data_IF_659570296448
#
_entry.id   IF_659570296448
#
_cell.length_a   1.000
_cell.length_b   1.000
_cell.length_c   1.000
_cell.angle_alpha   90.00
_cell.angle_beta   90.00
_cell.angle_gamma   90.00
#
_symmetry.space_group_name_H-M   'P 1'
#
loop_
_entity.id
_entity.type
_entity.pdbx_description
1 polymer ?
#
# COMPACT_ATOMS: atom_id res chain seq x y z
N UNK A 1 4.70 5.33 8.16
CA UNK A 1 4.96 4.02 8.41
C UNK A 1 5.66 4.10 6.82
N UNK A 2 6.95 2.85 7.05
CA UNK A 2 7.07 2.10 6.51
C UNK A 2 8.01 0.80 6.57
N UNK A 3 8.02 -0.13 5.45
CA UNK A 3 8.84 -1.44 5.84
C UNK A 3 10.54 -1.79 5.98
N UNK A 4 10.88 -0.35 6.16
CA UNK A 4 12.65 -0.06 6.92
C UNK A 4 12.52 -0.69 8.05
N UNK A 5 12.07 -0.39 8.55
CA UNK A 5 11.84 -0.53 10.23
C UNK A 5 11.04 -1.13 10.69
N UNK A 6 10.50 -2.35 10.36
CA UNK A 6 8.98 -3.19 10.02
C UNK A 6 8.48 -3.43 11.93
N UNK A 7 10.31 -4.08 12.95
CA UNK A 7 9.60 -4.34 13.90
C UNK A 7 9.24 -3.03 15.17
N UNK A 8 10.01 -2.08 14.49
CA UNK A 8 9.84 -1.23 15.40
C UNK A 8 8.01 0.18 14.68
N UNK A 9 8.35 0.16 13.49
CA UNK A 9 6.63 0.29 12.76
C UNK A 9 5.72 -0.17 13.70
N UNK A 10 5.84 -2.07 13.79
CA UNK A 10 4.73 -2.77 14.54
C UNK A 10 4.43 -2.32 15.61
N UNK A 11 5.60 -2.47 16.41
CA UNK A 11 5.25 -2.03 18.12
C UNK A 11 4.28 -0.53 18.28
N UNK A 12 5.14 0.80 17.56
CA UNK A 12 4.49 1.60 17.93
C UNK A 12 3.07 1.97 17.25
N UNK A 13 2.73 1.32 16.42
CA UNK A 13 0.94 0.89 15.87
C UNK A 13 0.53 0.30 17.14
N UNK A 14 0.71 -0.68 17.41
CA UNK A 14 0.26 -1.48 18.59
C UNK A 14 0.27 -1.06 20.14
N UNK A 15 1.53 0.29 20.53
CA UNK A 15 1.33 0.86 21.57
C UNK A 15 0.10 2.44 21.36
N UNK A 16 -0.16 2.62 20.26
CA UNK A 16 -0.87 3.66 19.35
C UNK A 16 -2.50 3.20 18.65
N UNK A 17 -3.19 2.86 19.57
CA UNK A 17 -4.47 2.12 18.82
C UNK A 17 -5.22 3.16 18.19
N UNK A 18 -5.60 4.08 18.96
CA UNK A 18 -6.35 5.22 18.83
C UNK A 18 -5.38 6.32 17.18
N UNK A 19 -4.17 5.73 16.69
CA UNK A 19 -3.79 6.37 16.04
C UNK A 19 -4.32 6.19 14.71
N UNK A 20 -4.46 7.00 13.16
CA UNK A 20 -4.36 6.84 12.35
C UNK A 20 -3.44 6.37 11.93
N UNK A 21 -2.92 5.19 10.79
CA UNK A 21 -1.87 4.77 10.39
C UNK A 21 -1.57 4.85 8.85
N UNK A 22 -0.93 6.11 8.48
CA UNK A 22 -0.43 5.67 6.67
C UNK A 22 1.03 4.79 6.67
N UNK A 23 0.71 4.01 5.76
CA UNK A 23 1.60 3.69 4.91
C UNK A 23 2.29 3.98 3.99
N UNK A 24 3.56 4.45 3.80
CA UNK A 24 4.30 4.14 2.34
C UNK A 24 4.95 3.36 2.02
N UNK A 25 4.03 2.63 1.41
CA UNK A 25 4.71 1.31 0.62
C UNK A 25 5.84 1.56 -0.09
N UNK A 26 6.31 2.44 -0.75
CA UNK A 26 7.58 2.50 -1.27
C UNK A 26 7.69 1.80 -2.97
N UNK A 27 8.62 0.57 -2.53
CA UNK A 27 8.84 -0.38 -3.59
C UNK A 27 8.24 -1.54 -3.26
N UNK A 28 7.99 -2.81 -3.46
CA UNK A 28 7.43 -3.57 -3.18
C UNK A 28 8.43 -4.55 -2.55
N UNK A 29 8.09 -4.57 -1.31
CA UNK A 29 8.98 -5.55 0.02
C UNK A 29 7.87 -6.14 0.42
N UNK A 30 8.74 -7.63 1.15
CA UNK A 30 7.74 -8.36 2.19
C UNK A 30 7.39 -7.97 3.26
N UNK A 31 8.53 -7.13 3.63
CA UNK A 31 8.02 -6.09 4.88
C UNK A 31 7.20 -5.01 4.99
N UNK A 32 7.03 -3.89 3.97
CA UNK A 32 5.56 -3.71 3.15
C UNK A 32 4.48 -4.25 3.30
N UNK A 33 4.28 -5.21 2.62
CA UNK A 33 2.90 -6.30 2.91
C UNK A 33 2.77 -6.56 4.00
N UNK A 34 3.50 -6.98 5.02
CA UNK A 34 3.26 -7.45 6.27
C UNK A 34 2.94 -5.91 7.02
N UNK A 35 3.68 -5.32 6.88
CA UNK A 35 3.40 -3.99 7.54
C UNK A 35 2.19 -3.39 7.15
N UNK A 36 1.57 -3.02 5.95
CA UNK A 36 0.41 -2.39 5.85
C UNK A 36 -0.94 -3.18 5.86
N UNK A 37 -1.02 -4.76 6.83
CA UNK A 37 -1.76 -5.43 7.35
C UNK A 37 -1.79 -4.57 8.88
N UNK A 38 -1.48 -3.62 9.74
CA UNK A 38 -1.65 -3.11 10.70
C UNK A 38 -1.81 -1.61 10.29
N UNK A 39 -2.41 -1.15 8.71
CA UNK A 39 -2.18 -0.12 8.63
C UNK A 39 -4.25 0.29 8.30
N UNK A 40 -4.25 1.49 8.61
CA UNK A 40 -5.18 2.07 8.01
C UNK A 40 -5.51 2.64 6.77
N UNK A 41 -4.12 3.51 6.04
CA UNK A 41 -4.28 4.00 4.46
C UNK A 41 -2.78 3.48 4.12
N UNK A 42 -2.94 2.37 2.88
CA UNK A 42 -2.07 2.16 1.80
C UNK A 42 -1.57 2.57 0.72
N UNK A 43 -0.89 3.62 1.00
CA UNK A 43 -0.19 4.51 -0.55
C UNK A 43 0.39 3.68 -1.23
N UNK A 44 0.75 3.45 -2.21
CA UNK A 44 1.97 2.66 -3.55
C UNK A 44 2.02 3.35 -4.32
N UNK A 45 3.08 3.01 -5.04
CA UNK A 45 3.19 3.77 -6.91
C UNK A 45 2.85 2.52 -7.26
N UNK A 46 2.58 3.41 -8.73
CA UNK A 46 2.12 2.66 -9.86
C UNK A 46 3.03 1.62 -10.28
N UNK A 47 4.99 1.50 -9.90
CA UNK A 47 5.32 0.58 -9.86
C UNK A 47 5.66 -0.79 -8.87
N UNK A 48 4.87 -0.59 -7.91
CA UNK A 48 4.77 -1.62 -6.77
C UNK A 48 3.23 -2.15 -7.40
N UNK A 49 2.10 -1.40 -7.36
CA UNK A 49 1.08 -2.17 -7.73
C UNK A 49 0.89 -2.73 -9.18
N UNK A 50 1.85 -2.50 -10.01
CA UNK A 50 1.98 -3.76 -11.65
C UNK A 50 2.69 -4.67 -10.86
N UNK A 51 3.90 -4.64 -10.00
CA UNK A 51 4.82 -5.57 -9.73
C UNK A 51 4.22 -6.76 -8.72
N UNK A 52 3.16 -6.29 -7.39
CA UNK A 52 2.12 -7.10 -6.93
C UNK A 52 1.22 -7.91 -7.51
N UNK A 53 0.79 -6.98 -8.86
CA UNK A 53 -0.23 -7.75 -9.52
C UNK A 53 0.47 -8.67 -11.01
N UNK A 54 1.88 -8.67 -10.83
CA UNK A 54 2.33 -9.56 -12.05
C UNK A 54 1.64 -8.66 -13.46
N UNK A 55 1.65 -7.53 -13.22
CA UNK A 55 1.31 -7.01 -14.83
C UNK A 55 2.56 -6.68 -15.54
N UNK A 56 2.60 -6.45 -17.09
CA UNK A 56 3.47 -5.80 -17.46
C UNK A 56 3.66 -4.32 -17.41
N UNK A 57 1.61 -3.78 -17.43
CA UNK A 57 1.48 -2.08 -17.31
C UNK A 57 0.16 -2.66 -16.34
N UNK A 58 0.14 -1.35 -15.61
CA UNK A 58 -0.97 -0.85 -15.01
C UNK A 58 -1.76 0.61 -15.93
N UNK A 59 -2.31 -0.01 -17.36
CA UNK A 59 -2.67 0.68 -18.45
C UNK A 59 -4.05 1.09 -18.24
N UNK A 60 -4.59 0.74 -17.86
CA UNK A 60 -6.42 0.70 -17.97
C UNK A 60 -7.18 0.75 -16.78
N UNK A 61 -8.35 1.37 -16.76
CA UNK A 61 -9.26 1.52 -15.54
C UNK A 61 -9.10 0.29 -14.90
N UNK A 62 -9.69 -0.84 -15.47
CA UNK A 62 -10.00 -2.04 -14.96
C UNK A 62 -8.40 -2.70 -14.55
N UNK A 63 -7.63 -2.67 -14.84
CA UNK A 63 -5.90 -3.23 -14.57
C UNK A 63 -6.16 -2.31 -12.72
N UNK A 64 -6.25 -0.98 -13.44
CA UNK A 64 -5.98 -0.25 -11.97
C UNK A 64 -6.95 -0.34 -10.89
N UNK A 65 -8.01 -0.18 -10.94
CA UNK A 65 -9.25 -1.17 -10.28
C UNK A 65 -9.53 -2.49 -9.67
N UNK A 66 -9.01 -3.30 -10.54
CA UNK A 66 -8.41 -4.38 -10.22
C UNK A 66 -7.10 -4.15 -8.94
N UNK A 67 -6.47 -3.78 -9.38
CA UNK A 67 -5.50 -3.68 -8.17
C UNK A 67 -5.50 -3.07 -6.70
N UNK A 68 -5.99 -1.91 -7.13
CA UNK A 68 -7.10 -1.68 -5.44
C UNK A 68 -7.92 -2.22 -5.17
N UNK A 69 -8.84 -3.54 -5.83
CA UNK A 69 -9.38 -4.53 -4.78
C UNK A 69 -8.22 -5.08 -4.41
N UNK A 70 -7.19 -5.63 -4.77
CA UNK A 70 -6.43 -6.43 -4.31
C UNK A 70 -5.56 -5.76 -3.01
N UNK A 71 -5.06 -4.89 -3.31
CA UNK A 71 -4.10 -4.06 -1.94
C UNK A 71 -5.35 -3.32 -1.30
N UNK A 72 -6.49 -3.20 -1.26
CA UNK A 72 -7.64 -2.94 -0.08
C UNK A 72 -7.58 -4.59 0.87
N UNK A 73 -7.46 -5.92 0.09
CA UNK A 73 -7.40 -6.82 1.12
C UNK A 73 -6.73 -7.26 2.14
N UNK A 74 -5.07 -6.15 1.83
CA UNK A 74 -4.46 -6.11 2.69
C UNK A 74 -4.27 -5.43 3.83
N UNK A 75 -4.15 -3.59 3.90
CA UNK A 75 -4.97 -3.23 4.65
C UNK A 75 -6.10 -2.81 5.99
N UNK A 76 -6.38 -2.35 6.58
CA UNK A 76 -7.74 -2.18 7.64
C UNK A 76 -8.13 -1.40 6.65
N UNK A 77 -8.07 -0.24 6.15
CA UNK A 77 -9.20 1.08 5.59
C UNK A 77 -8.70 0.58 3.97
N UNK A 78 -8.12 1.78 3.53
CA UNK A 78 -8.08 1.98 2.23
C UNK A 78 -6.92 1.70 1.47
N UNK A 79 -6.59 1.46 0.43
CA UNK A 79 -5.35 1.52 -0.60
C UNK A 79 -5.47 2.51 -1.62
N UNK A 80 -4.62 3.46 -1.98
CA UNK A 80 -4.34 4.06 -3.22
C UNK A 80 -3.35 4.20 -3.62
N UNK A 81 -3.24 4.04 -5.14
CA UNK A 81 -1.92 4.17 -5.99
C UNK A 81 -1.68 5.50 -6.24
N UNK A 82 -0.30 5.70 -6.38
CA UNK A 82 -0.06 7.19 -7.17
C UNK A 82 0.57 6.86 -8.46
N UNK A 83 0.13 7.32 -9.15
CA UNK A 83 0.34 7.69 -10.83
C UNK A 83 1.41 8.49 -11.46
N UNK A 84 2.20 8.94 -10.60
CA UNK A 84 2.82 9.94 -11.24
C UNK A 84 2.38 11.05 -11.45
N UNK A 85 2.86 11.47 -12.94
CA UNK A 85 1.71 12.97 -13.36
C UNK A 85 0.81 12.88 -13.98
N UNK A 86 0.24 11.49 -13.66
CA UNK A 86 -1.20 11.37 -13.92
C UNK A 86 -2.20 11.32 -12.58
N UNK A 87 -1.65 11.71 -11.42
CA UNK A 87 -2.58 11.55 -10.06
C UNK A 87 -2.36 10.39 -9.28
N UNK A 88 -3.87 10.46 -8.77
CA UNK A 88 -3.63 9.25 -7.88
C UNK A 88 -5.32 8.53 -8.41
N UNK A 89 -4.97 7.21 -8.09
CA UNK A 89 -6.24 6.58 -8.12
C UNK A 89 -6.63 5.56 -6.59
N UNK A 90 -8.12 5.84 -6.46
CA UNK A 90 -8.48 5.44 -5.33
C UNK A 90 -10.20 5.18 -5.17
#
# INVERSE_FOLDING_TARGET
MDGHEAEISEYLIKKLPNARVVMDGGSLRASNIKLAAWTDYFVVSEHFARDYMSYRSLSTEAEIKAALIELNKICRGEAFITLGEKGCAF
#
